data_IF_838346707284
#
_entry.id   IF_838346707284
#
_cell.length_a   1.000
_cell.length_b   1.000
_cell.length_c   1.000
_cell.angle_alpha   90.00
_cell.angle_beta   90.00
_cell.angle_gamma   90.00
#
_symmetry.space_group_name_H-M   'P 1'
#
loop_
_entity.id
_entity.type
_entity.pdbx_description
1 polymer ?
#
# COMPACT_ATOMS: atom_id res chain seq x y z
N UNK A 1 7.52 35.94 -5.39
CA UNK A 1 6.52 35.28 -5.02
C UNK A 1 6.74 35.22 -3.62
N UNK A 2 5.71 35.48 -2.53
CA UNK A 2 6.38 35.11 -0.67
C UNK A 2 5.31 33.67 -1.40
N UNK A 3 5.98 33.30 0.05
CA UNK A 3 5.35 32.01 1.06
C UNK A 3 3.90 31.82 1.17
N UNK A 4 2.95 32.42 1.34
CA UNK A 4 1.93 33.16 1.32
C UNK A 4 0.65 32.73 0.60
N UNK A 5 1.49 33.72 -0.81
CA UNK A 5 0.68 33.91 -2.54
C UNK A 5 1.24 32.70 -2.98
N UNK A 6 2.52 31.50 -2.69
CA UNK A 6 2.47 30.51 -3.21
C UNK A 6 1.64 29.71 -2.81
N UNK A 7 1.23 29.68 -0.96
CA UNK A 7 0.31 28.22 -0.79
C UNK A 7 -0.71 28.80 -1.33
N UNK A 8 -1.77 30.21 -1.38
CA UNK A 8 -2.95 30.34 -1.42
C UNK A 8 -2.89 29.92 -3.17
N UNK A 9 -1.89 29.96 -4.22
CA UNK A 9 -1.80 29.71 -5.41
C UNK A 9 -2.01 27.89 -5.85
N UNK A 10 -1.69 27.51 -4.52
CA UNK A 10 -1.89 25.90 -4.66
C UNK A 10 -2.65 25.55 -3.86
N UNK A 11 -3.50 26.13 -2.69
CA UNK A 11 -4.83 25.72 -2.60
C UNK A 11 -6.21 26.14 -3.40
N UNK A 12 -5.51 27.19 -4.08
CA UNK A 12 -6.86 27.65 -5.28
C UNK A 12 -6.63 26.46 -6.39
N UNK A 13 -5.25 25.93 -6.96
CA UNK A 13 -5.32 24.90 -7.97
C UNK A 13 -6.00 23.94 -7.77
N UNK A 14 -6.07 23.05 -6.57
CA UNK A 14 -6.58 22.16 -5.77
C UNK A 14 -8.08 22.57 -5.94
N UNK A 15 -8.29 23.30 -5.20
CA UNK A 15 -9.71 23.73 -5.15
C UNK A 15 -10.64 23.56 -6.98
N UNK A 16 -9.89 23.85 -7.56
CA UNK A 16 -10.38 24.22 -9.19
C UNK A 16 -10.19 22.97 -9.54
N UNK A 17 -9.58 22.18 -9.49
CA UNK A 17 -9.43 20.44 -9.99
C UNK A 17 -10.21 20.07 -9.65
N UNK A 18 -10.75 20.15 -7.72
CA UNK A 18 -12.07 19.25 -7.25
C UNK A 18 -13.11 19.88 -7.80
N UNK A 19 -12.90 21.01 -8.27
CA UNK A 19 -14.76 21.68 -8.93
C UNK A 19 -14.73 21.28 -9.90
N UNK A 20 -13.52 21.03 -11.44
CA UNK A 20 -14.03 20.51 -12.55
C UNK A 20 -14.22 19.13 -12.39
N UNK A 21 -14.30 17.98 -11.15
CA UNK A 21 -14.37 17.01 -10.95
C UNK A 21 -15.37 16.84 -10.80
N UNK A 22 -16.25 17.45 -9.99
CA UNK A 22 -17.51 17.72 -9.44
C UNK A 22 -18.02 17.68 -10.44
N UNK A 23 -17.44 18.89 -11.20
CA UNK A 23 -18.68 19.68 -12.40
C UNK A 23 -18.88 18.16 -13.35
N UNK A 24 -18.04 17.82 -13.69
CA UNK A 24 -17.84 16.56 -14.40
C UNK A 24 -18.69 15.16 -14.04
N UNK A 25 -19.15 15.11 -12.54
CA UNK A 25 -19.59 13.77 -12.27
C UNK A 25 -18.69 12.68 -11.12
N UNK A 26 -17.22 13.65 -11.49
CA UNK A 26 -16.07 12.43 -11.43
C UNK A 26 -15.40 12.95 -9.72
N UNK A 27 -16.33 13.52 -8.70
CA UNK A 27 -16.56 13.65 -7.03
C UNK A 27 -15.96 12.88 -6.19
N UNK A 28 -17.08 11.59 -6.95
CA UNK A 28 -17.17 10.06 -6.09
C UNK A 28 -16.54 9.54 -7.07
N UNK A 29 -15.44 8.93 -6.02
CA UNK A 29 -14.62 7.86 -6.19
C UNK A 29 -16.01 6.27 -6.90
N UNK A 30 -16.35 5.76 -8.04
CA UNK A 30 -17.17 5.06 -7.95
C UNK A 30 -17.36 3.73 -7.07
N UNK A 31 -18.48 3.52 -7.02
CA UNK A 31 -18.43 2.53 -5.48
C UNK A 31 -19.67 2.93 -4.52
N UNK A 32 -20.22 1.74 -3.47
CA UNK A 32 -20.26 2.28 -2.59
C UNK A 32 -19.04 2.19 -1.37
N UNK A 33 -19.91 2.87 -0.23
CA UNK A 33 -18.75 2.48 1.06
C UNK A 33 -18.25 1.11 1.34
N UNK A 34 -19.18 0.03 1.32
CA UNK A 34 -19.15 -1.20 0.89
C UNK A 34 -18.21 -1.96 0.41
N UNK A 35 -18.35 -0.98 -0.95
CA UNK A 35 -17.39 -1.80 -2.07
C UNK A 35 -15.82 -1.48 -1.69
N UNK A 36 -15.83 -0.25 -1.25
CA UNK A 36 -14.65 0.38 -1.06
C UNK A 36 -13.53 -0.49 0.41
N UNK A 37 -14.38 -0.48 1.26
CA UNK A 37 -14.17 -1.53 2.29
C UNK A 37 -13.97 -3.14 2.29
N UNK A 38 -14.46 -3.36 1.18
CA UNK A 38 -14.07 -4.75 0.73
C UNK A 38 -13.02 -5.20 0.02
N UNK A 39 -12.91 -3.82 -0.95
CA UNK A 39 -11.95 -3.84 -2.14
C UNK A 39 -10.15 -3.74 -0.86
N UNK A 40 -10.31 -2.14 -0.23
CA UNK A 40 -8.97 -2.34 1.03
C UNK A 40 -9.03 -3.33 1.97
N UNK A 41 -9.80 -3.77 2.62
CA UNK A 41 -9.91 -5.02 3.46
C UNK A 41 -8.92 -6.33 1.98
N UNK A 42 -9.46 -6.55 1.23
CA UNK A 42 -8.87 -7.54 0.53
C UNK A 42 -7.46 -7.45 0.07
N UNK A 43 -7.02 -6.33 -0.57
CA UNK A 43 -6.13 -5.75 -0.97
C UNK A 43 -4.80 -5.88 0.27
N UNK A 44 -5.64 -4.94 1.29
CA UNK A 44 -4.40 -5.21 2.37
C UNK A 44 -4.29 -6.98 3.12
N UNK A 45 -5.33 -7.32 2.86
CA UNK A 45 -4.91 -9.07 3.62
C UNK A 45 -4.21 -9.98 2.29
N UNK A 46 -4.40 -9.55 1.29
CA UNK A 46 -3.71 -10.30 0.23
C UNK A 46 -2.47 -9.90 0.15
N UNK A 47 -1.72 -8.46 0.32
CA UNK A 47 -0.47 -7.63 0.30
C UNK A 47 0.08 -8.47 1.73
N UNK A 48 -1.02 -8.59 2.66
CA UNK A 48 0.08 -9.16 4.10
C UNK A 48 0.28 -10.48 4.07
N UNK A 49 -0.71 -11.41 3.26
CA UNK A 49 -0.45 -12.85 3.30
C UNK A 49 0.80 -12.63 2.37
N UNK A 50 0.67 -12.07 1.15
CA UNK A 50 1.89 -11.87 -0.10
C UNK A 50 3.27 -12.30 0.83
N UNK A 51 3.63 -10.74 1.56
CA UNK A 51 4.55 -10.34 2.41
C UNK A 51 4.84 -11.31 3.08
N UNK A 52 3.83 -11.86 4.35
CA UNK A 52 4.26 -12.42 4.98
C UNK A 52 5.05 -14.30 4.75
N UNK A 53 4.39 -14.79 3.54
CA UNK A 53 4.78 -16.22 2.66
C UNK A 53 5.90 -15.96 2.31
N UNK A 54 6.28 -14.88 2.02
CA UNK A 54 7.65 -14.49 1.15
C UNK A 54 8.66 -14.61 2.38
N UNK A 55 8.54 -14.12 3.32
CA UNK A 55 9.30 -14.01 5.10
C UNK A 55 9.31 -15.13 5.30
N UNK A 56 8.47 -16.04 5.19
CA UNK A 56 8.30 -17.80 6.14
C UNK A 56 8.86 -18.63 5.10
N UNK A 57 9.08 -18.28 3.95
CA UNK A 57 9.07 -19.57 2.85
C UNK A 57 10.82 -19.67 2.70
N UNK A 58 11.58 -18.48 2.82
CA UNK A 58 13.13 -18.10 2.36
C UNK A 58 13.18 -17.84 0.83
N UNK A 59 12.28 -17.80 0.21
CA UNK A 59 12.34 -17.60 -0.98
C UNK A 59 13.26 -16.62 -1.54
N UNK A 60 13.77 -15.55 -0.90
CA UNK A 60 14.45 -14.51 -0.83
C UNK A 60 16.09 -14.86 -0.59
N UNK A 61 16.79 -14.53 -1.61
CA UNK A 61 18.67 -14.80 -1.11
C UNK A 61 18.87 -14.48 0.60
N UNK A 62 18.46 -13.46 0.78
CA UNK A 62 18.75 -13.45 2.57
C UNK A 62 18.07 -14.74 3.26
N UNK A 63 17.04 -14.89 2.74
CA UNK A 63 16.15 -15.85 3.46
C UNK A 63 16.87 -17.27 2.88
N UNK A 64 17.12 -17.54 1.96
CA UNK A 64 18.20 -18.66 1.76
C UNK A 64 19.44 -18.62 2.78
N UNK A 65 20.03 -17.62 3.20
CA UNK A 65 21.17 -17.48 3.98
C UNK A 65 20.53 -17.84 5.56
N UNK A 66 19.64 -17.61 5.56
CA UNK A 66 18.69 -17.33 6.90
C UNK A 66 18.29 -18.65 7.45
N UNK A 67 18.06 -19.33 6.56
CA UNK A 67 17.63 -21.09 6.10
C UNK A 67 19.16 -21.94 6.47
N UNK A 68 19.83 -21.47 5.99
CA UNK A 68 21.18 -22.29 6.05
C UNK A 68 22.27 -22.17 7.17
N UNK A 69 22.09 -20.77 8.05
CA UNK A 69 22.34 -20.33 9.60
C UNK A 69 21.67 -21.66 10.42
N UNK A 70 20.16 -21.30 9.86
CA UNK A 70 19.20 -22.34 11.31
C UNK A 70 19.71 -23.79 11.67
N UNK A 71 20.03 -24.40 10.10
CA UNK A 71 20.29 -25.48 9.78
C UNK A 71 21.59 -25.80 10.61
N UNK A 72 22.57 -25.03 10.15
CA UNK A 72 23.73 -25.13 10.63
C UNK A 72 23.91 -24.95 12.38
N UNK A 73 22.94 -24.29 13.35
CA UNK A 73 22.54 -24.30 14.65
C UNK A 73 20.90 -25.19 14.90
N UNK A 74 21.18 -26.42 14.22
CA UNK A 74 19.74 -27.15 14.43
C UNK A 74 18.61 -26.77 14.75
N UNK A 75 18.29 -25.48 14.25
CA UNK A 75 16.80 -24.83 14.99
C UNK A 75 15.84 -25.10 13.99
N UNK A 76 16.32 -25.50 13.00
CA UNK A 76 14.86 -26.13 11.64
C UNK A 76 14.28 -27.79 12.30
N UNK A 77 12.99 -27.79 12.28
CA UNK A 77 12.33 -28.60 12.41
C UNK A 77 12.56 -30.23 11.59
N UNK A 78 13.41 -30.27 10.07
CA UNK A 78 13.51 -30.51 9.30
C UNK A 78 14.23 -31.97 10.00
N UNK A 79 13.57 -33.01 9.98
CA UNK A 79 14.35 -34.65 10.54
C UNK A 79 15.74 -35.06 9.52
#
# INVERSE_FOLDING_TARGET
MDRGTLIRTLVLAIALVNQVLVSVGLYEIPGTSEDWTNILTNAFTAISAVVAWFKNNYVTAKGKMQKDVLKANNLTKAK
#
